data_IF_474607590225
#
_entry.id   IF_474607590225
#
_cell.length_a   1.000
_cell.length_b   1.000
_cell.length_c   1.000
_cell.angle_alpha   90.00
_cell.angle_beta   90.00
_cell.angle_gamma   90.00
#
_symmetry.space_group_name_H-M   'P 1'
#
loop_
_entity.id
_entity.type
_entity.pdbx_description
1 polymer ?
#
# COMPACT_ATOMS: atom_id res chain seq x y z
N UNK A 1 11.46 18.78 7.36
CA UNK A 1 11.53 17.40 6.80
C UNK A 1 10.47 17.26 5.97
N UNK A 2 9.42 17.24 5.97
CA UNK A 2 8.18 16.61 5.25
C UNK A 2 7.65 16.96 4.41
N UNK A 3 7.65 17.99 3.85
CA UNK A 3 6.88 18.52 2.55
C UNK A 3 7.67 17.83 1.40
N UNK A 4 9.05 17.97 1.40
CA UNK A 4 9.72 17.71 0.06
C UNK A 4 9.40 16.37 -0.53
N UNK A 5 9.19 15.01 0.82
CA UNK A 5 9.30 13.58 0.72
C UNK A 5 7.36 13.50 0.35
N UNK A 6 6.37 14.39 0.21
CA UNK A 6 6.13 14.16 0.04
C UNK A 6 5.50 14.14 -1.57
N UNK A 7 6.08 15.37 -2.24
CA UNK A 7 6.22 15.65 -3.94
C UNK A 7 6.85 14.73 -4.61
N UNK A 8 8.09 14.13 -4.07
CA UNK A 8 8.77 13.10 -4.18
C UNK A 8 8.07 11.92 -4.69
N UNK A 9 7.26 10.84 -3.70
CA UNK A 9 6.46 10.16 -3.46
C UNK A 9 5.40 10.05 -4.27
N UNK A 10 5.09 11.67 -4.56
CA UNK A 10 3.89 11.19 -5.55
C UNK A 10 3.49 11.38 -7.16
N UNK A 11 5.39 11.92 -7.32
CA UNK A 11 5.51 12.60 -8.35
C UNK A 11 6.20 10.75 -9.02
N UNK A 12 6.40 10.12 -7.94
CA UNK A 12 7.48 8.60 -8.35
C UNK A 12 6.20 7.75 -8.54
N UNK A 13 4.58 7.84 -8.15
CA UNK A 13 3.52 6.90 -8.25
C UNK A 13 2.92 7.35 -9.43
N UNK A 14 2.51 8.59 -9.34
CA UNK A 14 2.04 9.66 -10.89
C UNK A 14 2.55 8.80 -12.05
N UNK A 15 4.02 8.94 -12.18
CA UNK A 15 4.85 8.62 -13.21
C UNK A 15 5.29 6.82 -13.28
N UNK A 16 4.89 5.75 -12.25
CA UNK A 16 5.18 4.34 -12.62
C UNK A 16 3.53 4.24 -12.64
N UNK A 17 2.34 4.96 -12.26
CA UNK A 17 0.92 4.67 -12.51
C UNK A 17 0.85 5.05 -14.57
N UNK A 18 1.60 6.10 -15.11
CA UNK A 18 1.63 6.31 -16.02
C UNK A 18 2.18 5.39 -17.26
N UNK A 19 3.64 4.76 -16.56
CA UNK A 19 3.98 3.13 -16.89
C UNK A 19 3.21 2.34 -17.16
N UNK A 20 2.63 2.33 -16.13
CA UNK A 20 1.86 0.67 -15.81
C UNK A 20 0.52 0.95 -16.56
N UNK A 21 0.11 1.93 -16.94
CA UNK A 21 -1.31 2.01 -17.63
C UNK A 21 -1.40 2.72 -19.11
N UNK A 22 -0.47 3.47 -19.24
CA UNK A 22 0.06 4.26 -20.63
C UNK A 22 -0.82 5.21 -20.83
N UNK A 23 -1.12 5.86 -21.56
CA UNK A 23 -1.92 6.99 -22.01
C UNK A 23 -3.50 6.60 -22.10
N UNK A 24 -3.45 5.43 -21.67
CA UNK A 24 -4.79 5.06 -21.10
C UNK A 24 -6.06 5.86 -19.86
N UNK A 25 -4.70 6.21 -19.17
CA UNK A 25 -5.35 7.16 -18.01
C UNK A 25 -5.55 8.39 -18.64
N UNK A 26 -5.94 9.47 -19.79
CA UNK A 26 -6.10 10.01 -19.90
C UNK A 26 -7.71 10.09 -20.59
N UNK A 27 -7.50 9.01 -21.40
CA UNK A 27 -8.97 8.66 -22.03
C UNK A 27 -9.98 7.53 -21.82
N UNK A 28 -9.03 7.12 -20.61
CA UNK A 28 -10.35 5.59 -19.72
C UNK A 28 -11.30 6.77 -18.53
N UNK A 29 -12.27 5.51 -19.45
CA UNK A 29 -13.34 6.17 -18.09
C UNK A 29 -12.70 6.24 -16.66
N UNK A 30 -12.79 7.20 -15.88
CA UNK A 30 -12.70 6.91 -14.43
C UNK A 30 -13.37 5.92 -13.45
N UNK A 31 -14.17 5.07 -13.80
CA UNK A 31 -14.32 3.56 -13.49
C UNK A 31 -13.30 2.48 -14.08
N UNK A 32 -12.87 2.54 -15.27
CA UNK A 32 -11.69 1.78 -15.47
C UNK A 32 -10.76 2.27 -14.60
N UNK A 33 -9.83 3.30 -14.70
CA UNK A 33 -9.22 3.80 -14.18
C UNK A 33 -9.08 3.19 -12.73
N UNK A 34 -10.16 3.67 -11.79
CA UNK A 34 -10.16 2.91 -10.37
C UNK A 34 -10.21 1.32 -10.22
N UNK A 35 -10.77 0.74 -11.56
CA UNK A 35 -10.91 -0.57 -11.55
C UNK A 35 -9.53 -0.88 -11.53
N UNK A 36 -8.52 -0.54 -12.49
CA UNK A 36 -7.28 -1.39 -13.11
C UNK A 36 -6.80 -0.85 -11.37
N UNK A 37 -6.54 0.57 -10.80
CA UNK A 37 -6.12 1.03 -9.58
C UNK A 37 -6.24 -0.16 -8.55
N UNK A 38 -7.58 -0.92 -8.34
CA UNK A 38 -7.78 -1.65 -7.48
C UNK A 38 -7.48 -3.05 -7.66
N UNK A 39 -6.52 -3.42 -8.48
CA UNK A 39 -5.66 -4.43 -8.99
C UNK A 39 -4.72 -4.52 -8.38
N UNK A 40 -4.13 -3.19 -7.99
CA UNK A 40 -3.04 -3.11 -8.09
C UNK A 40 -2.82 -2.34 -6.34
N UNK A 41 -3.93 -1.38 -5.55
CA UNK A 41 -3.77 -0.84 -4.14
C UNK A 41 -4.81 -1.44 -3.65
N UNK A 42 -4.93 -1.39 -2.65
CA UNK A 42 -6.15 -1.00 -1.12
C UNK A 42 -6.40 0.15 -1.26
N UNK A 43 -7.40 0.98 -1.76
CA UNK A 43 -7.47 2.26 -1.28
C UNK A 43 -8.34 2.41 -0.11
N UNK A 44 -8.54 3.56 0.68
CA UNK A 44 -9.29 3.51 1.88
C UNK A 44 -8.82 2.81 3.11
N UNK A 45 -9.23 3.36 4.21
CA UNK A 45 -8.80 2.92 5.48
C UNK A 45 -9.33 1.48 6.16
N UNK A 46 -10.80 1.41 5.44
CA UNK A 46 -11.12 -0.27 5.97
C UNK A 46 -10.57 -1.39 4.39
N UNK A 47 -10.00 -0.96 3.79
CA UNK A 47 -9.70 -2.19 2.57
C UNK A 47 -8.54 -2.23 3.46
N UNK A 48 -7.30 -1.34 3.81
CA UNK A 48 -6.32 -1.51 3.85
C UNK A 48 -5.85 -1.71 5.44
N UNK A 49 -6.78 -1.49 6.57
CA UNK A 49 -6.87 -2.41 7.45
C UNK A 49 -7.07 -3.97 7.55
N UNK A 50 -8.08 -4.41 6.79
CA UNK A 50 -8.60 -5.31 6.80
C UNK A 50 -7.94 -6.02 5.87
N UNK A 51 -6.90 -5.66 5.07
CA UNK A 51 -5.63 -6.04 4.31
C UNK A 51 -4.76 -6.43 5.43
N UNK A 52 -4.03 -5.68 6.29
CA UNK A 52 -3.25 -5.87 7.27
C UNK A 52 -3.71 -6.80 8.15
N UNK A 53 -4.86 -7.06 8.78
CA UNK A 53 -5.37 -7.87 9.82
C UNK A 53 -5.33 -9.70 9.27
N UNK A 54 -5.54 -9.20 8.22
CA UNK A 54 -5.73 -11.10 7.16
C UNK A 54 -4.48 -11.47 6.79
N UNK A 55 -3.22 -10.84 6.65
CA UNK A 55 -2.00 -10.67 6.94
C UNK A 55 -1.92 -11.86 7.73
N UNK A 56 -1.13 -12.78 7.36
CA UNK A 56 -0.69 -13.93 8.73
C UNK A 56 0.53 -12.93 9.76
N UNK A 57 0.14 -13.12 11.18
CA UNK A 57 1.60 -12.52 12.13
C UNK A 57 2.77 -13.23 11.43
N UNK A 58 4.01 -12.30 11.58
CA UNK A 58 5.79 -12.41 11.83
C UNK A 58 5.29 -13.18 12.96
N UNK A 59 4.28 -13.96 13.90
CA UNK A 59 4.91 -14.15 15.45
C UNK A 59 5.51 -15.54 15.29
N UNK A 60 6.52 -15.82 16.02
CA UNK A 60 7.69 -16.58 16.22
C UNK A 60 8.66 -17.09 15.62
N UNK A 61 10.03 -16.49 15.74
CA UNK A 61 10.96 -17.02 15.86
C UNK A 61 11.93 -17.86 14.85
N UNK A 62 11.58 -17.83 13.94
CA UNK A 62 11.89 -18.31 12.50
C UNK A 62 12.59 -17.59 11.71
N UNK A 63 13.72 -16.47 11.78
CA UNK A 63 14.69 -16.80 11.05
C UNK A 63 14.79 -17.83 9.83
N UNK A 64 13.74 -17.78 8.48
CA UNK A 64 13.97 -18.82 7.28
C UNK A 64 12.90 -18.29 5.96
N UNK A 65 13.46 -18.00 5.66
CA UNK A 65 12.68 -17.19 4.05
C UNK A 65 13.46 -16.46 2.99
N UNK A 66 14.22 -15.96 3.32
CA UNK A 66 14.74 -15.22 2.52
C UNK A 66 15.98 -15.90 1.69
N UNK A 67 15.77 -16.75 1.07
CA UNK A 67 16.13 -17.45 -0.33
C UNK A 67 15.23 -19.01 -0.58
N UNK A 68 14.90 -18.70 -2.15
CA UNK A 68 14.16 -19.57 -3.29
C UNK A 68 12.87 -18.80 -3.20
N UNK A 69 12.29 -17.67 -4.35
CA UNK A 69 11.30 -17.80 -5.45
C UNK A 69 10.56 -19.01 -5.50
N UNK A 70 9.66 -18.66 -5.85
CA UNK A 70 8.32 -20.15 -5.59
C UNK A 70 7.86 -20.70 -4.59
N UNK A 71 6.67 -20.70 -4.10
CA UNK A 71 6.15 -21.34 -3.06
C UNK A 71 5.72 -20.85 -1.67
N UNK A 72 4.27 -19.89 -1.78
CA UNK A 72 3.59 -20.55 -0.73
C UNK A 72 2.08 -20.05 -1.12
N UNK A 73 1.74 -21.45 -2.22
CA UNK A 73 0.52 -21.80 -2.34
C UNK A 73 0.33 -22.69 -1.46
N UNK A 74 -1.29 -22.78 -0.39
CA UNK A 74 -1.10 -23.34 0.01
C UNK A 74 -1.38 -23.91 1.74
N UNK A 75 -2.27 -23.33 2.94
CA UNK A 75 -2.92 -24.72 3.25
C UNK A 75 -4.10 -24.07 4.03
N UNK A 76 -5.38 -24.17 3.38
CA UNK A 76 -6.48 -24.51 3.98
C UNK A 76 -7.00 -25.32 3.14
N UNK A 77 -7.03 -26.66 3.19
CA UNK A 77 -7.76 -27.32 2.58
C UNK A 77 -8.74 -28.07 4.28
N UNK A 78 -9.71 -27.52 4.45
CA UNK A 78 -10.86 -28.33 5.20
C UNK A 78 -12.24 -28.30 4.34
N UNK A 79 -12.69 -29.10 3.43
CA UNK A 79 -13.87 -29.19 2.75
C UNK A 79 -15.11 -28.40 3.97
N UNK A 80 -15.87 -27.42 3.65
CA UNK A 80 -17.51 -27.06 3.77
C UNK A 80 -17.84 -26.35 3.07
N UNK A 81 -18.77 -26.04 2.45
CA UNK A 81 -20.06 -25.16 2.52
C UNK A 81 -19.33 -23.81 1.93
N UNK A 82 -19.59 -23.47 0.71
CA UNK A 82 -19.85 -21.68 0.39
C UNK A 82 -19.37 -20.92 0.94
N UNK A 83 -17.80 -20.70 0.54
CA UNK A 83 -17.20 -19.50 1.06
C UNK A 83 -16.10 -19.57 0.31
N UNK A 84 -15.62 -18.29 -0.76
CA UNK A 84 -14.66 -17.95 -1.54
C UNK A 84 -14.12 -17.30 -0.54
N UNK A 85 -12.62 -17.70 0.34
CA UNK A 85 -12.18 -17.15 1.40
C UNK A 85 -11.61 -16.22 0.37
N UNK A 86 -11.11 -14.66 0.50
CA UNK A 86 -10.46 -13.82 -0.26
C UNK A 86 -9.07 -13.85 -0.43
N UNK A 87 -8.65 -13.80 -1.68
CA UNK A 87 -6.89 -14.59 -1.59
C UNK A 87 -6.44 -13.15 -0.83
N UNK A 88 -5.84 -13.53 0.23
CA UNK A 88 -4.59 -13.16 1.14
C UNK A 88 -3.32 -12.52 0.09
N UNK A 89 -3.34 -11.21 0.24
CA UNK A 89 -2.02 -10.64 -1.14
C UNK A 89 -1.06 -9.79 0.19
N UNK A 90 0.20 -10.10 0.32
CA UNK A 90 0.88 -9.54 0.69
C UNK A 90 0.85 -8.26 0.53
N UNK A 91 1.34 -6.86 1.35
CA UNK A 91 1.68 -5.66 1.00
C UNK A 91 2.70 -5.70 0.94
N UNK A 92 3.70 -4.54 0.08
CA UNK A 92 4.68 -3.85 -0.33
C UNK A 92 4.92 -2.67 0.65
N UNK A 93 3.90 -1.85 0.61
CA UNK A 93 3.80 -0.25 1.35
C UNK A 93 2.89 -0.23 1.77
N UNK A 94 2.39 0.39 3.27
CA UNK A 94 1.33 1.22 3.68
C UNK A 94 1.68 2.88 3.45
N UNK A 95 1.02 4.08 2.60
CA UNK A 95 0.98 5.23 2.21
C UNK A 95 0.04 5.75 3.47
N UNK A 96 -0.06 6.56 4.35
CA UNK A 96 -1.29 7.05 4.97
C UNK A 96 -0.93 8.77 5.84
N UNK A 97 -2.54 8.89 4.95
CA UNK A 97 -1.72 10.63 5.38
C UNK A 97 -2.39 11.18 6.57
N UNK A 98 -2.03 12.03 7.19
CA UNK A 98 -1.43 12.17 8.98
C UNK A 98 -2.43 13.64 9.10
N UNK A 99 -2.95 14.31 8.10
CA UNK A 99 -4.12 14.79 8.46
C UNK A 99 -5.87 14.74 9.10
N UNK A 100 -5.91 13.21 9.35
CA UNK A 100 -7.02 12.52 9.59
C UNK A 100 -7.10 12.58 10.98
N UNK A 101 -8.87 12.97 11.04
CA UNK A 101 -9.01 12.84 12.91
C UNK A 101 -10.05 11.86 13.08
N UNK A 102 -9.83 10.86 14.15
CA UNK A 102 -9.14 11.24 15.04
C UNK A 102 -7.40 10.70 14.53
N UNK A 103 -6.60 11.21 15.22
CA UNK A 103 -4.89 10.65 15.28
C UNK A 103 -4.43 9.37 15.69
N UNK A 104 -5.67 8.57 16.61
CA UNK A 104 -5.79 7.61 17.24
C UNK A 104 -5.74 6.60 15.76
N UNK A 105 -6.50 6.85 14.73
CA UNK A 105 -6.75 6.06 13.40
C UNK A 105 -4.89 5.60 12.80
N UNK A 106 -3.99 7.12 12.57
CA UNK A 106 -2.64 6.42 12.45
C UNK A 106 -1.73 6.01 13.26
N UNK A 107 -1.41 6.41 14.76
CA UNK A 107 -1.46 5.00 15.89
C UNK A 107 -1.66 3.96 15.51
N UNK A 108 -3.21 3.42 15.39
CA UNK A 108 -3.42 1.92 15.48
C UNK A 108 -2.91 1.25 13.58
N UNK A 109 -2.86 2.16 12.55
CA UNK A 109 -2.25 1.91 11.32
C UNK A 109 -0.95 1.67 11.59
N UNK A 110 0.12 2.32 12.51
CA UNK A 110 1.30 2.10 12.78
C UNK A 110 1.86 0.58 13.45
N UNK A 111 0.85 0.55 14.60
CA UNK A 111 0.66 -0.68 15.22
C UNK A 111 0.66 -2.19 14.50
N UNK A 112 -0.61 -2.18 13.53
CA UNK A 112 -1.04 -2.91 12.89
C UNK A 112 0.32 -3.29 11.18
N UNK A 113 1.18 -2.35 10.99
CA UNK A 113 2.01 -2.07 9.95
C UNK A 113 3.26 -2.48 10.58
N UNK A 114 3.89 -2.20 11.71
CA UNK A 114 4.42 -2.86 12.28
C UNK A 114 4.42 -4.37 12.73
N UNK A 115 3.48 -4.55 13.50
CA UNK A 115 3.30 -5.96 13.70
C UNK A 115 3.44 -7.44 11.81
N UNK A 116 3.01 -6.50 11.80
CA UNK A 116 3.33 -7.53 10.12
C UNK A 116 4.68 -7.08 9.16
N UNK A 117 5.02 -6.20 9.83
CA UNK A 117 6.90 -5.83 8.81
C UNK A 117 6.64 -5.06 7.67
N UNK A 118 5.76 -4.56 7.77
CA UNK A 118 5.07 -3.76 6.42
C UNK A 118 5.50 -1.87 6.52
N UNK A 119 6.55 -1.67 5.96
CA UNK A 119 6.77 -0.66 5.76
C UNK A 119 5.34 0.68 5.40
N UNK A 120 5.74 1.39 6.56
CA UNK A 120 4.74 2.73 6.21
C UNK A 120 5.08 4.03 6.27
N UNK A 121 4.41 4.80 5.39
CA UNK A 121 4.63 5.52 5.05
C UNK A 121 4.02 7.31 5.60
N UNK A 122 4.04 7.67 6.32
CA UNK A 122 3.72 8.97 6.54
C UNK A 122 3.70 10.52 5.74
N UNK A 123 2.33 10.98 4.80
CA UNK A 123 2.58 11.61 4.18
C UNK A 123 1.47 13.08 4.97
N UNK A 124 2.26 13.82 4.69
CA UNK A 124 1.90 14.92 5.59
C UNK A 124 1.92 16.36 4.57
N UNK A 125 0.70 16.62 4.36
CA UNK A 125 0.38 18.04 3.34
C UNK A 125 1.02 19.18 3.71
N UNK A 126 1.50 19.55 4.92
CA UNK A 126 1.53 20.94 5.12
C UNK A 126 0.48 21.18 6.14
N UNK A 127 -0.57 21.79 4.87
CA UNK A 127 -1.72 22.84 5.18
C UNK A 127 -3.31 21.85 5.41
N UNK A 128 -2.64 20.12 6.37
CA UNK A 128 -4.06 18.95 6.08
C UNK A 128 -4.29 19.02 4.80
N UNK A 129 -3.49 19.01 3.87
CA UNK A 129 -3.97 18.18 2.25
C UNK A 129 -3.64 16.86 2.03
N UNK A 130 -2.48 16.54 3.01
CA UNK A 130 -2.53 15.05 2.79
C UNK A 130 -3.28 13.74 1.76
N UNK A 131 -4.40 13.76 2.55
CA UNK A 131 -5.82 13.17 1.79
C UNK A 131 -5.75 13.43 0.71
N UNK A 132 -6.15 15.24 0.33
CA UNK A 132 -6.66 15.54 -0.73
C UNK A 132 -5.82 15.26 -1.77
N UNK A 133 -4.39 15.59 -1.89
CA UNK A 133 -3.10 14.78 -2.77
C UNK A 133 -3.03 13.96 -2.83
N UNK A 134 -2.92 12.86 -2.12
CA UNK A 134 -2.97 11.63 -2.30
C UNK A 134 -4.10 11.07 -3.02
N UNK A 135 -5.34 11.42 -2.80
CA UNK A 135 -6.63 11.23 -3.22
C UNK A 135 -6.42 11.64 -4.94
N UNK A 136 -6.07 12.54 -5.31
CA UNK A 136 -5.49 13.07 -6.93
C UNK A 136 -5.05 12.18 -7.60
N UNK A 137 -4.29 11.20 -7.04
CA UNK A 137 -3.63 10.37 -7.52
C UNK A 137 -4.44 9.41 -8.37
N UNK A 138 -5.81 8.88 -7.40
CA UNK A 138 -6.49 7.97 -8.17
C UNK A 138 -7.41 8.45 -8.55
N UNK A 139 -7.58 10.17 -8.76
CA UNK A 139 -8.69 10.84 -9.22
C UNK A 139 -9.93 10.86 -8.43
N UNK A 140 -9.77 10.67 -7.03
CA UNK A 140 -10.66 10.65 -6.02
C UNK A 140 -10.55 12.12 -5.46
N UNK A 141 -11.71 12.20 -4.59
CA UNK A 141 -11.96 13.85 -3.70
C UNK A 141 -10.79 13.46 -3.00
N UNK A 142 -10.32 12.55 -1.75
CA UNK A 142 -9.34 12.04 -1.03
C UNK A 142 -9.02 11.13 -0.76
N UNK A 143 -8.22 10.57 -0.39
CA UNK A 143 -7.28 9.12 0.02
C UNK A 143 -6.60 9.17 1.27
N UNK A 144 -7.08 8.54 2.73
CA UNK A 144 -6.77 8.66 3.53
C UNK A 144 -5.61 7.66 3.85
N UNK A 145 -5.79 6.06 3.17
CA UNK A 145 -4.82 5.40 3.45
C UNK A 145 -4.97 4.75 2.42
N UNK A 146 -3.66 4.17 1.78
CA UNK A 146 -3.38 3.79 0.16
C UNK A 146 -2.46 2.28 0.49
N UNK A 147 -3.04 1.09 0.61
CA UNK A 147 -1.97 -0.27 1.11
C UNK A 147 -1.98 -0.71 -0.72
N UNK A 148 -0.06 -0.49 -1.21
CA UNK A 148 0.30 -1.10 -1.96
C UNK A 148 0.56 -2.97 -2.07
N UNK A 149 -0.15 -3.66 -2.51
CA UNK A 149 -0.31 -4.81 -3.08
C UNK A 149 1.02 -5.73 -3.41
N UNK A 150 1.86 -6.45 -2.67
CA UNK A 150 3.28 -6.86 -3.27
C UNK A 150 3.17 -7.76 -4.43
N UNK A 151 3.67 -7.34 -5.45
CA UNK A 151 3.86 -7.70 -7.05
C UNK A 151 5.06 -7.09 -7.50
N UNK A 152 5.23 -7.01 -8.88
CA UNK A 152 6.30 -7.21 -10.26
C UNK A 152 5.75 -6.14 -11.05
N UNK A 153 4.92 -5.00 -10.73
CA UNK A 153 4.27 -3.72 -11.11
C UNK A 153 5.53 -2.65 -11.68
N UNK A 154 5.27 -1.96 -12.87
CA UNK A 154 6.47 -0.75 -12.68
C UNK A 154 5.95 -0.06 -11.17
N UNK A 155 5.14 -0.03 -10.96
CA UNK A 155 4.76 0.91 -9.25
C UNK A 155 5.38 0.20 -8.07
N UNK A 156 5.45 -1.24 -8.12
CA UNK A 156 5.69 -2.33 -7.15
C UNK A 156 7.92 -1.82 -7.10
N UNK A 157 8.13 -1.77 -8.60
CA UNK A 157 9.37 -1.50 -8.46
C UNK A 157 9.83 0.17 -8.47
N UNK A 158 8.86 0.90 -9.00
CA UNK A 158 9.35 2.47 -8.64
C UNK A 158 9.24 2.72 -6.96
N UNK A 159 8.39 2.26 -6.64
CA UNK A 159 7.88 2.26 -4.71
C UNK A 159 9.26 1.48 -4.28
N UNK A 160 9.98 0.27 -4.91
CA UNK A 160 11.17 -0.51 -4.03
C UNK A 160 12.36 0.30 -4.52
N UNK A 161 12.19 1.02 -5.67
CA UNK A 161 13.35 2.31 -5.59
C UNK A 161 13.23 3.29 -4.09
N UNK A 162 12.24 4.12 -4.47
CA UNK A 162 11.79 5.31 -3.35
C UNK A 162 11.96 5.15 -2.20
N UNK A 163 11.89 3.51 -1.70
CA UNK A 163 12.29 2.98 -0.21
C UNK A 163 13.11 2.60 -0.13
N UNK A 164 14.03 2.07 -0.89
CA UNK A 164 15.91 2.09 -0.74
C UNK A 164 16.21 3.40 -0.77
N UNK A 165 16.14 4.30 -1.41
CA UNK A 165 16.99 5.58 -1.52
C UNK A 165 16.33 6.90 -0.28
N UNK A 166 15.36 6.34 0.27
CA UNK A 166 14.76 7.19 1.44
C UNK A 166 14.83 6.42 2.73
N UNK A 167 15.46 4.87 2.69
CA UNK A 167 15.47 4.13 4.17
C UNK A 167 16.75 3.53 4.27
N UNK A 168 18.02 4.21 3.58
CA UNK A 168 19.00 4.53 4.42
C UNK A 168 18.98 5.21 5.89
N UNK A 169 17.96 5.05 6.33
CA UNK A 169 17.57 5.36 7.88
C UNK A 169 16.70 4.24 8.75
N UNK A 170 17.38 3.58 9.50
CA UNK A 170 16.92 2.79 10.86
C UNK A 170 16.62 1.25 10.44
N UNK A 171 16.82 0.29 9.74
CA UNK A 171 17.38 -0.73 10.88
C UNK A 171 17.47 -0.56 12.22
N UNK A 172 16.81 -1.56 13.22
CA UNK A 172 17.26 -1.22 14.27
C UNK A 172 18.37 -2.01 14.58
#
# INVERSE_FOLDING_TARGET
MGIRRLEGLLDVLRSALKREFGETLDSASHKDFIRKCKDLFYIGVNNATRALERMQHTCNGSIAAMESGKQLLQSQNVNNGRGRTPKRVPLQVVIIATDVHPRALVGHFSALASSKKVPLIMVNGGNGSGSLRLGEIFKLRTAIAIALKAGDSEVNKAMNHFLKDNCKLDCP
#
